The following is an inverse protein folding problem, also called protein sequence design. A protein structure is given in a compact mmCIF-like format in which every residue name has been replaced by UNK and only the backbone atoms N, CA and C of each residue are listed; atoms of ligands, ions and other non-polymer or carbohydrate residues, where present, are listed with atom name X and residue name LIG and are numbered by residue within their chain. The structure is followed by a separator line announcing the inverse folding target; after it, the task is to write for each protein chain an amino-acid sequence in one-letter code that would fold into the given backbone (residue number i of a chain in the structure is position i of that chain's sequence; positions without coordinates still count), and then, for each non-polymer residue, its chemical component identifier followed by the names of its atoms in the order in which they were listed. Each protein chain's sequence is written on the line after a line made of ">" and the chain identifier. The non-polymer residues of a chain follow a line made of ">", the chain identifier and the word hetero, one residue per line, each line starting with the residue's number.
data_IF_929278164770
#
_entry.id   IF_929278164770
#
_cell.length_a   1.000
_cell.length_b   1.000
_cell.length_c   1.000
_cell.angle_alpha   90.00
_cell.angle_beta   90.00
_cell.angle_gamma   90.00
#
_symmetry.space_group_name_H-M   'P 1'
#
loop_
_entity.id
_entity.type
_entity.pdbx_description
1 polymer ?
#
# COMPACT_ATOMS: atom_id res chain seq x y z
N UNK A 1 0.71 -15.66 -0.50
CA UNK A 1 0.92 -17.07 0.07
C UNK A 1 -0.26 -17.14 0.70
N UNK A 2 -1.17 -17.99 0.35
CA UNK A 2 -2.49 -18.07 1.52
C UNK A 2 -2.21 -19.67 1.97
N UNK A 3 -2.26 -19.21 4.01
CA UNK A 3 -2.00 -20.55 4.84
C UNK A 3 -3.93 -20.89 5.47
N UNK A 4 -4.14 -21.97 5.29
CA UNK A 4 -5.36 -22.41 5.51
C UNK A 4 -5.01 -23.40 6.83
N UNK A 5 -6.17 -22.82 7.89
CA UNK A 5 -5.95 -23.61 9.39
C UNK A 5 -7.69 -23.74 9.66
N UNK A 6 -8.08 -25.50 10.34
CA UNK A 6 -8.85 -25.66 10.86
C UNK A 6 -9.11 -24.80 12.18
N UNK A 7 -10.57 -25.26 12.54
CA UNK A 7 -10.72 -24.50 14.08
C UNK A 7 -9.87 -25.03 15.17
N UNK A 8 -8.73 -25.89 15.05
CA UNK A 8 -8.10 -26.26 16.19
C UNK A 8 -6.73 -25.10 15.89
N UNK A 9 -6.46 -24.47 15.02
CA UNK A 9 -5.07 -23.73 14.39
C UNK A 9 -4.40 -24.98 13.09
N UNK A 10 -4.58 -26.15 13.23
CA UNK A 10 -3.51 -26.99 11.88
C UNK A 10 -3.67 -26.70 11.25
N UNK A 11 -2.42 -26.17 10.35
CA UNK A 11 -2.44 -25.91 8.90
C UNK A 11 -3.14 -26.95 8.13
N UNK A 12 -4.01 -26.88 7.00
CA UNK A 12 -4.57 -27.99 6.15
C UNK A 12 -3.70 -27.46 4.91
N UNK A 13 -3.26 -28.56 4.11
CA UNK A 13 -2.55 -28.61 3.56
C UNK A 13 -2.90 -28.53 1.92
N UNK A 14 -1.93 -27.71 0.83
CA UNK A 14 -2.76 -27.01 0.10
C UNK A 14 -3.17 -27.69 -1.25
N UNK A 15 -2.91 -29.86 -1.09
CA UNK A 15 -3.34 -30.03 -2.12
C UNK A 15 -5.07 -30.39 -1.66
N UNK A 16 -5.58 -30.17 -0.01
CA UNK A 16 -6.47 -30.51 0.42
C UNK A 16 -8.04 -29.00 0.04
N UNK A 17 -7.10 -28.44 -0.48
CA UNK A 17 -8.25 -27.03 -0.82
C UNK A 17 -7.57 -26.39 -2.23
N UNK A 18 -8.84 -26.05 -2.85
CA UNK A 18 -9.06 -25.35 -4.28
C UNK A 18 -9.20 -23.72 -3.78
N UNK A 19 -7.76 -23.30 -4.36
CA UNK A 19 -8.19 -21.41 -4.13
C UNK A 19 -8.64 -21.19 -5.38
N UNK A 20 -9.19 -19.95 -5.80
CA UNK A 20 -9.36 -19.44 -7.08
C UNK A 20 -9.74 -17.84 -6.66
N UNK A 21 -9.19 -17.23 -7.63
CA UNK A 21 -9.34 -15.82 -7.49
C UNK A 21 -10.40 -15.43 -8.58
N UNK A 22 -11.20 -14.70 -8.57
CA UNK A 22 -12.65 -14.23 -9.37
C UNK A 22 -12.35 -12.85 -9.26
N UNK A 23 -12.91 -12.25 -10.13
CA UNK A 23 -13.50 -10.57 -10.93
C UNK A 23 -14.85 -10.51 -10.41
N UNK A 24 -15.11 -9.22 -10.58
CA UNK A 24 -16.73 -9.03 -9.95
C UNK A 24 -17.40 -9.79 -10.91
N UNK A 25 -16.68 -10.30 -12.12
CA UNK A 25 -18.01 -11.15 -12.89
C UNK A 25 -17.72 -12.47 -12.74
N UNK A 26 -17.33 -12.78 -11.51
CA UNK A 26 -17.47 -14.43 -11.48
C UNK A 26 -16.24 -15.04 -12.12
N UNK A 27 -15.63 -14.13 -13.19
CA UNK A 27 -14.50 -15.02 -13.75
C UNK A 27 -13.04 -15.26 -12.92
N UNK A 28 -12.95 -16.45 -12.89
CA UNK A 28 -12.09 -16.87 -12.54
C UNK A 28 -10.39 -16.32 -12.97
N UNK A 29 -9.70 -15.46 -12.27
CA UNK A 29 -8.76 -14.80 -12.58
C UNK A 29 -7.11 -15.34 -12.01
N UNK A 30 -7.08 -16.42 -11.15
CA UNK A 30 -6.41 -17.48 -10.61
C UNK A 30 -5.26 -17.36 -10.98
N UNK A 31 -4.82 -17.72 -12.72
CA UNK A 31 -3.50 -17.98 -13.67
C UNK A 31 -3.49 -16.62 -14.50
N UNK A 32 -4.40 -15.51 -14.53
CA UNK A 32 -4.56 -14.46 -15.28
C UNK A 32 -3.86 -13.52 -15.38
N UNK A 33 -3.12 -12.89 -16.22
CA UNK A 33 -2.45 -11.42 -16.58
C UNK A 33 -3.10 -10.60 -16.26
N UNK A 34 -4.34 -10.35 -16.22
CA UNK A 34 -5.52 -9.45 -16.13
C UNK A 34 -5.09 -8.28 -15.53
N UNK A 35 -4.89 -7.08 -16.15
CA UNK A 35 -4.08 -5.79 -15.68
C UNK A 35 -5.93 -5.73 -15.05
N UNK A 36 -5.78 -5.59 -13.69
CA UNK A 36 -6.93 -4.45 -12.28
C UNK A 36 -6.49 -3.79 -12.58
N UNK A 37 -7.39 -2.82 -11.87
CA UNK A 37 -7.55 -1.74 -12.04
C UNK A 37 -8.11 -0.82 -10.78
N UNK A 38 -7.66 0.02 -9.97
CA UNK A 38 -8.09 0.68 -8.85
C UNK A 38 -9.69 0.73 -8.82
N UNK A 39 -10.09 0.11 -7.80
CA UNK A 39 -11.53 0.08 -7.72
C UNK A 39 -12.18 -1.00 -7.90
N UNK A 40 -11.09 -2.11 -8.72
CA UNK A 40 -12.10 -3.32 -9.44
C UNK A 40 -11.98 -4.13 -7.38
N UNK A 41 -13.49 -4.83 -7.52
CA UNK A 41 -13.28 -6.05 -6.48
C UNK A 41 -13.00 -7.35 -6.97
N UNK A 42 -12.01 -8.37 -6.41
CA UNK A 42 -11.82 -9.80 -6.74
C UNK A 42 -12.37 -10.04 -5.19
N UNK A 43 -12.40 -11.75 -5.59
CA UNK A 43 -12.79 -12.08 -4.36
C UNK A 43 -11.85 -13.27 -4.27
N UNK A 44 -11.25 -14.27 -3.24
CA UNK A 44 -10.91 -15.16 -3.38
C UNK A 44 -11.33 -15.51 -2.13
N UNK A 45 -11.99 -17.16 -3.35
CA UNK A 45 -12.55 -18.35 -2.51
C UNK A 45 -11.17 -19.51 -2.19
N UNK A 46 -12.16 -20.04 -1.02
CA UNK A 46 -11.37 -21.40 -0.60
C UNK A 46 -12.65 -22.55 -0.35
N UNK A 47 -12.47 -23.64 -1.34
CA UNK A 47 -13.06 -24.82 -1.20
C UNK A 47 -12.32 -26.40 -0.76
N UNK A 48 -12.94 -26.67 -0.11
CA UNK A 48 -12.57 -27.93 -0.02
C UNK A 48 -12.25 -28.84 -1.05
N UNK A 49 -11.22 -29.65 -1.31
CA UNK A 49 -11.07 -30.66 -2.19
C UNK A 49 -11.38 -31.76 -1.98
N UNK A 50 -12.57 -32.25 -3.06
CA UNK A 50 -13.69 -33.66 -2.91
C UNK A 50 -12.82 -34.73 -2.82
N UNK A 51 -11.45 -34.95 -2.83
CA UNK A 51 -10.85 -36.22 -2.64
C UNK A 51 -9.97 -36.13 -1.13
N UNK A 52 -10.89 -35.26 0.04
CA UNK A 52 -10.16 -35.19 1.54
C UNK A 52 -11.14 -35.44 2.17
N UNK A 53 -11.33 -35.62 3.81
CA UNK A 53 -12.20 -35.43 4.76
C UNK A 53 -12.29 -34.06 5.14
N UNK A 54 -12.04 -33.10 4.65
CA UNK A 54 -12.59 -31.50 4.61
C UNK A 54 -13.59 -31.22 4.08
N UNK A 55 -14.43 -30.46 5.04
CA UNK A 55 -15.60 -29.52 4.64
C UNK A 55 -16.04 -28.18 4.47
N UNK A 56 -15.91 -27.49 3.67
CA UNK A 56 -16.77 -26.34 3.83
C UNK A 56 -15.93 -25.29 3.00
N UNK A 57 -16.13 -24.22 2.42
CA UNK A 57 -15.95 -23.02 1.97
C UNK A 57 -15.89 -21.54 2.55
N UNK A 58 -14.43 -20.57 2.11
CA UNK A 58 -14.55 -19.04 2.40
C UNK A 58 -14.59 -18.58 1.29
N UNK A 59 -14.68 -17.61 1.35
CA UNK A 59 -14.62 -16.14 0.60
C UNK A 59 -14.44 -15.02 1.31
N UNK A 60 -13.15 -14.12 0.76
CA UNK A 60 -12.72 -12.72 1.41
C UNK A 60 -13.06 -11.96 -0.41
N UNK A 61 -13.91 -10.88 -0.50
CA UNK A 61 -13.45 -9.56 -0.91
C UNK A 61 -12.62 -8.78 -0.82
N UNK A 62 -11.69 -8.44 -1.97
CA UNK A 62 -10.95 -7.34 -1.45
C UNK A 62 -11.06 -6.27 -2.49
N UNK A 63 -10.79 -4.61 -2.65
CA UNK A 63 -10.60 -3.93 -3.44
C UNK A 63 -9.29 -3.77 -3.57
N UNK A 64 -9.32 -3.58 -5.15
CA UNK A 64 -7.62 -2.99 -5.72
C UNK A 64 -7.45 -1.28 -5.15
N UNK A 65 -7.06 -1.09 -4.40
CA UNK A 65 -6.68 0.19 -4.24
C UNK A 65 -5.56 0.85 -5.34
N UNK A 66 -5.76 2.50 -4.95
CA UNK A 66 -4.83 2.94 -6.28
C UNK A 66 -3.50 2.91 -6.02
N UNK A 67 -2.67 2.94 -7.46
CA UNK A 67 -0.95 3.45 -7.07
C UNK A 67 -0.90 4.67 -6.84
N UNK A 68 -0.22 4.88 -5.44
CA UNK A 68 0.24 5.70 -5.06
C UNK A 68 1.54 6.41 -5.84
N UNK A 69 2.14 5.59 -6.78
CA UNK A 69 3.57 6.30 -7.63
C UNK A 69 2.19 7.65 -8.52
N UNK A 70 0.77 8.19 -8.49
CA UNK A 70 0.54 8.65 -9.22
C UNK A 70 -0.40 9.99 -8.19
N UNK A 71 0.66 9.88 -7.00
CA UNK A 71 0.13 10.95 -6.19
C UNK A 71 0.61 12.39 -6.23
N UNK A 72 -0.03 13.65 -6.01
CA UNK A 72 0.24 14.92 -6.46
C UNK A 72 0.67 15.41 -4.92
N UNK A 73 1.46 16.55 -4.79
CA UNK A 73 1.75 16.80 -3.55
C UNK A 73 2.63 18.66 -3.73
N UNK A 74 2.89 19.44 -3.13
CA UNK A 74 3.51 20.32 -3.17
C UNK A 74 5.07 19.82 -3.07
N UNK A 75 5.60 19.75 -4.38
CA UNK A 75 7.18 19.75 -4.60
C UNK A 75 7.99 21.02 -4.01
N UNK A 76 7.32 22.41 -3.64
CA UNK A 76 8.27 23.15 -2.85
C UNK A 76 8.26 23.36 -1.71
N UNK A 77 7.82 22.04 -1.08
CA UNK A 77 8.00 21.99 0.14
C UNK A 77 9.46 22.66 1.06
N UNK A 78 10.15 22.25 1.59
CA UNK A 78 11.53 23.16 2.02
C UNK A 78 11.34 22.95 3.93
N UNK A 79 12.12 21.93 4.21
CA UNK A 79 12.53 22.22 5.85
C UNK A 79 13.70 22.89 5.77
N UNK A 80 14.37 23.57 7.17
CA UNK A 80 15.54 24.11 7.45
C UNK A 80 16.41 22.90 7.96
N UNK A 81 17.81 23.08 7.90
CA UNK A 81 18.72 22.17 7.74
C UNK A 81 19.32 22.43 9.43
N UNK A 82 18.93 21.81 10.13
CA UNK A 82 19.11 21.82 12.04
C UNK A 82 20.33 21.21 12.30
N UNK A 83 21.53 20.91 11.06
CA UNK A 83 22.76 19.54 11.66
C UNK A 83 22.49 18.86 11.49
N UNK A 84 21.09 17.64 12.33
CA UNK A 84 20.97 16.01 11.66
C UNK A 84 20.48 15.88 10.52
N UNK A 85 19.87 14.59 10.48
CA UNK A 85 19.39 14.22 9.46
C UNK A 85 18.14 14.80 9.26
N UNK A 86 16.74 15.06 8.27
CA UNK A 86 15.69 15.73 8.30
C UNK A 86 14.71 14.61 8.09
N UNK A 87 13.95 14.52 9.31
CA UNK A 87 12.42 13.78 8.68
C UNK A 87 11.38 14.17 8.97
N UNK A 88 10.70 14.31 8.30
CA UNK A 88 9.31 14.87 7.96
C UNK A 88 8.16 14.08 9.22
N UNK A 89 7.42 14.96 9.79
CA UNK A 89 6.32 14.51 10.49
C UNK A 89 4.80 14.92 10.24
N UNK A 90 4.23 14.72 10.79
CA UNK A 90 2.58 14.68 10.42
C UNK A 90 2.18 16.08 9.64
N UNK A 91 2.60 16.83 10.76
CA UNK A 91 2.13 18.70 10.03
C UNK A 91 3.40 18.86 9.01
N UNK A 92 4.07 18.40 8.48
CA UNK A 92 4.84 18.35 7.17
C UNK A 92 4.18 17.47 5.90
N UNK A 93 3.29 16.42 5.87
CA UNK A 93 2.65 15.50 5.25
C UNK A 93 1.35 16.98 5.19
N UNK A 94 1.11 17.19 6.23
CA UNK A 94 -0.08 18.19 5.48
C UNK A 94 0.00 19.20 4.41
N UNK A 95 1.04 19.94 5.15
CA UNK A 95 1.52 20.94 4.30
C UNK A 95 2.47 20.89 2.55
N UNK A 96 2.89 19.18 2.45
CA UNK A 96 2.71 18.80 0.90
C UNK A 96 1.57 18.57 0.89
N UNK A 97 0.16 18.72 1.32
CA UNK A 97 -0.54 18.15 0.71
C UNK A 97 -1.16 17.23 -0.69
N UNK A 98 -0.46 15.64 0.33
CA UNK A 98 -0.47 14.71 -0.35
C UNK A 98 -1.68 14.12 -1.21
N UNK A 99 -1.79 14.15 -2.65
CA UNK A 99 -3.22 13.75 -2.78
C UNK A 99 -3.46 12.75 -3.94
N UNK A 100 -4.28 11.64 -3.94
CA UNK A 100 -4.17 10.76 -5.41
C UNK A 100 -5.66 10.42 -5.85
N UNK A 101 -5.84 11.15 -6.72
CA UNK A 101 -7.00 10.89 -7.84
C UNK A 101 -8.62 11.93 -7.08
N UNK A 102 -7.29 13.25 -6.41
CA UNK A 102 -8.23 14.06 -5.87
C UNK A 102 -8.40 14.35 -3.93
N UNK A 103 -8.53 12.77 -3.70
CA UNK A 103 -8.57 12.43 -2.73
C UNK A 103 -7.13 12.82 -1.79
N UNK A 104 -7.65 13.78 -0.36
CA UNK A 104 -6.85 13.66 0.09
C UNK A 104 -6.02 12.47 0.59
N UNK A 105 -4.43 12.04 1.37
CA UNK A 105 -4.17 11.01 2.31
C UNK A 105 -3.17 11.79 3.44
N UNK A 106 -4.04 10.85 4.61
CA UNK A 106 -3.20 10.90 5.71
C UNK A 106 -2.56 10.26 5.89
N UNK A 107 -1.03 10.69 6.14
CA UNK A 107 -0.11 10.20 6.90
C UNK A 107 -0.48 9.08 8.64
N UNK A 108 -0.28 8.07 8.14
CA UNK A 108 -0.34 6.91 9.62
C UNK A 108 -1.64 6.46 8.89
N UNK A 109 -2.24 6.71 8.57
CA UNK A 109 -3.59 6.05 8.10
C UNK A 109 -3.68 5.42 6.91
N UNK A 110 -3.08 6.11 5.26
CA UNK A 110 -3.47 5.89 3.96
C UNK A 110 -2.44 5.52 3.96
N UNK A 111 -1.14 6.21 4.51
CA UNK A 111 0.55 5.91 3.80
C UNK A 111 1.46 6.31 5.37
N UNK A 112 2.55 5.30 5.25
CA UNK A 112 3.64 5.29 6.10
C UNK A 112 4.93 5.68 5.37
N UNK A 113 6.00 6.21 6.42
CA UNK A 113 7.07 6.65 5.57
C UNK A 113 7.76 5.09 5.55
N UNK A 114 8.63 4.45 4.42
CA UNK A 114 9.31 3.52 4.51
C UNK A 114 11.21 4.05 4.17
N UNK A 115 11.30 5.44 4.34
CA UNK A 115 12.50 5.47 4.03
C UNK A 115 12.63 6.90 3.62
N UNK A 116 13.99 6.92 3.91
CA UNK A 116 14.99 8.86 3.55
C UNK A 116 15.96 8.56 2.55
N UNK A 117 16.42 9.33 2.01
CA UNK A 117 17.51 9.38 0.98
C UNK A 117 18.38 11.01 1.18
N UNK A 118 18.91 11.42 0.85
CA UNK A 118 20.12 12.88 0.42
C UNK A 118 19.22 13.90 1.79
N UNK A 119 18.90 13.02 2.82
CA UNK A 119 18.58 13.86 4.18
C UNK A 119 19.50 14.57 5.15
N UNK A 120 20.65 14.66 5.02
CA UNK A 120 21.44 14.76 6.05
C UNK A 120 22.14 15.93 5.70
N UNK A 121 22.22 16.83 3.72
CA UNK A 121 22.60 18.15 3.74
C UNK A 121 21.88 18.69 3.11
N UNK A 122 21.52 20.17 3.08
CA UNK A 122 21.17 20.95 2.48
C UNK A 122 21.28 20.17 0.61
N UNK A 123 19.82 20.48 -0.13
CA UNK A 123 20.02 20.59 -1.23
C UNK A 123 18.31 19.38 -1.64
N UNK A 124 18.35 18.85 -2.51
CA UNK A 124 17.07 18.06 -2.87
C UNK A 124 17.11 16.56 -1.86
N UNK A 125 16.17 16.46 -0.82
CA UNK A 125 16.02 15.52 -0.01
C UNK A 125 14.71 14.51 -0.80
N UNK A 126 14.93 13.35 -0.15
CA UNK A 126 13.68 12.45 -0.91
C UNK A 126 13.05 11.44 0.43
N UNK A 127 11.93 11.15 0.68
CA UNK A 127 11.43 10.50 1.40
C UNK A 127 10.31 9.77 0.35
N UNK A 128 10.49 8.23 1.18
CA UNK A 128 9.98 7.01 0.10
C UNK A 128 9.00 7.23 1.35
N UNK A 129 7.52 6.71 0.49
CA UNK A 129 6.06 6.29 1.42
C UNK A 129 5.70 5.45 0.68
N UNK A 130 4.86 4.49 1.84
CA UNK A 130 3.82 3.19 1.05
C UNK A 130 2.52 3.00 1.27
N UNK A 131 1.77 3.19 0.60
CA UNK A 131 0.58 3.24 0.75
C UNK A 131 0.22 1.81 1.82
N UNK A 132 -1.11 2.40 2.37
CA UNK A 132 -1.47 1.67 4.01
C UNK A 132 -2.86 1.24 4.13
N UNK A 133 -3.47 1.60 3.28
CA UNK A 133 -5.19 1.61 3.28
C UNK A 133 -5.78 1.61 1.66
N UNK A 134 -7.11 1.33 1.42
CA UNK A 134 -7.80 0.79 0.62
C UNK A 134 -7.75 2.46 -0.12
N UNK A 135 -7.36 3.12 0.09
CA UNK A 135 -7.11 4.13 -0.85
C UNK A 135 -5.75 4.67 -1.44
N UNK A 136 -4.55 3.88 -0.85
CA UNK A 136 -2.84 3.62 -1.67
C UNK A 136 -2.61 2.71 -1.25
N UNK A 137 -2.26 2.16 -2.74
CA UNK A 137 -0.98 0.82 -2.78
C UNK A 137 0.05 1.30 -3.41
N UNK A 138 1.27 0.42 -3.17
CA UNK A 138 2.22 0.83 -3.46
C UNK A 138 3.22 1.26 -2.75
N UNK A 139 4.68 2.11 -3.83
CA UNK A 139 5.48 2.92 -2.95
C UNK A 139 5.80 4.18 -4.14
N UNK A 140 6.27 4.70 -3.50
CA UNK A 140 7.03 6.37 -4.49
C UNK A 140 7.44 7.29 -3.64
N UNK A 141 8.53 7.67 -4.11
CA UNK A 141 9.68 8.48 -3.69
C UNK A 141 9.12 10.00 -4.00
N UNK A 142 8.93 10.39 -2.60
CA UNK A 142 8.72 11.93 -2.88
C UNK A 142 10.20 13.06 -2.58
N UNK A 143 9.92 14.30 -3.29
CA UNK A 143 11.19 15.22 -3.10
C UNK A 143 10.75 16.62 -2.17
N UNK A 144 11.95 16.79 -1.65
CA UNK A 144 11.21 18.02 -0.44
C UNK A 144 12.80 18.55 -0.68
N UNK A 145 12.59 20.05 0.17
CA UNK A 145 13.95 20.68 -0.41
C UNK A 145 14.54 21.23 1.32
N UNK A 146 15.80 20.79 1.24
CA UNK A 146 16.07 21.50 2.58
C UNK A 146 17.31 22.41 2.25
N UNK A 147 16.65 23.62 3.15
CA UNK A 147 17.33 25.15 2.55
C UNK A 147 18.02 25.03 3.90
N UNK A 148 18.81 26.42 3.80
CA UNK A 148 19.51 26.92 4.91
C UNK A 148 18.96 27.40 5.94
N UNK A 149 19.45 27.56 7.09
CA UNK A 149 18.84 28.59 8.15
C UNK A 149 19.34 30.30 7.88
N UNK A 150 18.03 30.58 7.52
CA UNK A 150 18.25 32.20 7.39
C UNK A 150 17.91 32.93 8.49
N UNK A 151 19.19 33.30 8.77
CA UNK A 151 19.79 34.74 9.94
C UNK A 151 18.77 35.68 9.29
N UNK A 152 17.85 35.96 10.03
CA UNK A 152 17.91 37.77 9.86
C UNK A 152 18.07 38.31 11.13
#
# INVERSE_FOLDING_TARGET
>A
KATVVDLAGNVIPAKAYKLTVEDAESKDITSSTNKLNAGDTITVKIEAADTTNYEGDASVSITVAPDIKKVKYNKKYEKTFTGDPITLEAEDFEKMAITLDGTALEYGTDFEVVGYAKNVKKGTAQVTIAGASDKAAGTVVLKFKIVAKTIK
#
